data_IF_469532624920
#
_entry.id   IF_469532624920
#
_cell.length_a   1.000
_cell.length_b   1.000
_cell.length_c   1.000
_cell.angle_alpha   90.00
_cell.angle_beta   90.00
_cell.angle_gamma   90.00
#
_symmetry.space_group_name_H-M   'P 1'
#
loop_
_entity.id
_entity.type
_entity.pdbx_description
1 polymer ?
#
# COMPACT_ATOMS: atom_id res chain seq x y z
N UNK A 1 15.96 -20.07 2.23
CA UNK A 1 16.14 -19.46 1.70
C UNK A 1 17.18 -17.74 2.20
N UNK A 2 16.49 -17.81 3.69
CA UNK A 2 16.97 -16.31 4.07
C UNK A 2 18.40 -16.02 3.96
N UNK A 3 19.50 -17.07 4.93
CA UNK A 3 20.96 -16.86 4.95
C UNK A 3 21.37 -17.06 3.88
N UNK A 4 20.72 -17.78 2.51
CA UNK A 4 21.42 -17.24 1.15
C UNK A 4 21.38 -15.83 0.82
N UNK A 5 20.29 -15.03 0.95
CA UNK A 5 20.25 -14.10 0.27
C UNK A 5 20.54 -12.67 1.67
N UNK A 6 20.52 -13.28 2.75
CA UNK A 6 21.10 -12.46 3.71
C UNK A 6 21.88 -12.85 5.21
N UNK A 7 23.29 -12.53 5.63
CA UNK A 7 24.34 -13.22 6.10
C UNK A 7 23.39 -12.84 8.03
N UNK A 8 22.61 -12.58 8.30
CA UNK A 8 22.15 -11.70 9.09
C UNK A 8 20.86 -12.98 9.53
N UNK A 9 20.72 -12.39 11.08
CA UNK A 9 19.36 -12.92 11.71
C UNK A 9 18.09 -12.52 11.62
N UNK A 10 17.07 -13.51 11.07
CA UNK A 10 15.65 -13.07 10.98
C UNK A 10 15.64 -11.57 11.99
N UNK A 11 14.81 -10.82 11.38
CA UNK A 11 13.85 -9.88 12.02
C UNK A 11 14.91 -8.15 12.24
N UNK A 12 16.34 -8.72 11.78
CA UNK A 12 17.39 -6.58 12.07
C UNK A 12 16.84 -6.36 10.69
N UNK A 13 16.39 -6.64 9.46
CA UNK A 13 16.18 -5.93 8.17
C UNK A 13 15.55 -5.15 7.59
N UNK A 14 15.08 -4.81 7.46
CA UNK A 14 14.23 -3.77 6.52
C UNK A 14 14.10 -3.49 5.36
N UNK A 15 13.45 -2.80 4.62
CA UNK A 15 13.08 -2.49 2.91
C UNK A 15 14.54 -1.11 2.63
N UNK A 16 14.83 -0.56 3.92
CA UNK A 16 15.81 -0.05 3.57
C UNK A 16 17.11 0.00 3.74
N UNK A 17 17.61 -1.62 4.13
CA UNK A 17 18.17 -2.18 4.10
C UNK A 17 18.51 -2.86 2.73
N UNK A 18 17.41 -3.51 2.57
CA UNK A 18 17.17 -3.97 0.78
C UNK A 18 17.67 -2.93 -0.53
N UNK A 19 17.19 -1.66 -0.09
CA UNK A 19 17.69 -0.65 -1.12
C UNK A 19 18.86 -0.33 -1.23
N UNK A 20 19.71 -0.23 0.17
CA UNK A 20 21.12 0.12 0.11
C UNK A 20 22.01 -1.08 -0.81
N UNK A 21 21.74 -2.54 -0.14
CA UNK A 21 21.83 -3.54 -1.12
C UNK A 21 21.97 -3.69 -2.76
N UNK A 22 20.37 -3.45 -2.76
CA UNK A 22 20.34 -2.70 -4.70
C UNK A 22 21.01 -1.20 -5.20
N UNK A 23 21.98 -0.86 -4.57
CA UNK A 23 22.88 0.36 -5.08
C UNK A 23 23.83 -0.52 -5.48
N UNK A 24 24.22 -1.69 -5.24
CA UNK A 24 25.29 -2.04 -5.29
C UNK A 24 25.59 -2.99 -6.81
N UNK A 25 26.15 -3.13 -7.65
CA UNK A 25 26.32 -2.61 -9.07
C UNK A 25 26.82 -4.35 -9.03
N UNK A 26 27.56 -4.91 -8.52
CA UNK A 26 28.07 -6.22 -8.63
C UNK A 26 27.04 -7.19 -7.99
N UNK A 27 26.05 -6.76 -8.08
CA UNK A 27 24.84 -7.98 -7.41
C UNK A 27 24.74 -8.80 -8.39
N UNK A 28 24.29 -9.74 -8.18
CA UNK A 28 24.11 -11.13 -8.90
C UNK A 28 22.62 -10.77 -9.10
N UNK A 29 22.44 -10.57 -10.25
CA UNK A 29 21.21 -10.59 -11.56
C UNK A 29 20.15 -11.42 -10.52
N UNK A 30 19.98 -12.66 -9.88
CA UNK A 30 18.85 -13.38 -9.58
C UNK A 30 18.72 -12.75 -7.62
N UNK A 31 19.94 -12.74 -7.15
CA UNK A 31 19.55 -12.04 -6.19
C UNK A 31 19.05 -10.56 -6.08
N UNK A 32 19.49 -9.60 -6.76
CA UNK A 32 18.76 -8.20 -7.37
C UNK A 32 17.91 -8.47 -7.36
N UNK A 33 16.84 -9.53 -8.47
CA UNK A 33 15.31 -9.40 -8.65
C UNK A 33 14.36 -9.95 -6.96
N UNK A 34 14.99 -10.93 -6.46
CA UNK A 34 14.57 -11.18 -5.29
C UNK A 34 14.53 -10.10 -4.38
N UNK A 35 16.04 -8.93 -4.06
CA UNK A 35 15.59 -7.89 -3.44
C UNK A 35 14.52 -7.16 -3.63
N UNK A 36 14.92 -6.63 -5.03
CA UNK A 36 13.73 -6.20 -5.73
C UNK A 36 12.23 -6.43 -5.08
N UNK A 37 11.79 -7.72 -5.33
CA UNK A 37 10.51 -8.40 -5.90
C UNK A 37 10.39 -8.28 -3.78
N UNK A 38 10.70 -8.40 -3.08
CA UNK A 38 10.80 -7.79 -1.50
C UNK A 38 10.31 -6.25 -1.24
N UNK A 39 11.28 -5.54 -1.97
CA UNK A 39 11.41 -4.11 -1.57
C UNK A 39 10.06 -3.65 -2.33
N UNK A 40 9.64 -3.88 -3.05
CA UNK A 40 7.89 -3.94 -3.62
C UNK A 40 7.07 -4.09 -2.58
N UNK A 41 7.01 -5.77 -2.65
CA UNK A 41 5.90 -6.13 -1.46
C UNK A 41 5.79 -5.43 -0.28
N UNK A 42 7.08 -5.68 0.57
CA UNK A 42 7.45 -5.11 2.14
C UNK A 42 7.50 -3.43 2.19
N UNK A 43 7.66 -2.87 1.28
CA UNK A 43 7.78 -1.18 0.95
C UNK A 43 6.85 -0.75 0.57
N UNK A 44 5.88 -1.29 -0.34
CA UNK A 44 4.55 -0.48 -1.42
C UNK A 44 3.84 -1.45 -0.86
N UNK A 45 3.29 -2.21 -1.48
CA UNK A 45 2.07 -3.47 -1.78
C UNK A 45 1.85 -3.63 0.15
N UNK A 46 2.62 -4.11 0.95
CA UNK A 46 1.86 -4.70 1.91
C UNK A 46 2.82 -4.42 3.43
N UNK A 47 3.04 -2.62 3.43
CA UNK A 47 4.12 -2.45 4.43
C UNK A 47 3.72 -2.75 5.99
N UNK A 48 4.55 -3.40 6.73
CA UNK A 48 3.51 -4.20 7.81
C UNK A 48 3.98 -3.09 8.82
N UNK A 49 4.72 -1.87 9.02
CA UNK A 49 4.90 -0.67 10.40
C UNK A 49 5.69 0.09 9.53
N UNK A 50 5.76 1.18 10.48
CA UNK A 50 7.01 2.44 10.22
C UNK A 50 8.14 2.33 9.90
N UNK A 51 8.65 0.89 10.05
CA UNK A 51 9.97 0.58 10.31
C UNK A 51 10.30 -0.10 9.19
N UNK A 52 9.17 -0.29 8.77
CA UNK A 52 9.18 -1.45 7.18
C UNK A 52 10.16 -2.72 7.25
N UNK A 53 9.98 -3.73 8.10
CA UNK A 53 10.39 -4.50 8.62
C UNK A 53 10.24 -5.97 7.69
N UNK A 54 10.91 -6.57 7.11
CA UNK A 54 10.68 -7.31 6.40
C UNK A 54 9.49 -8.74 6.66
N UNK A 55 9.28 -8.88 6.06
CA UNK A 55 7.97 -10.23 6.53
C UNK A 55 8.89 -11.92 6.04
N UNK A 56 8.92 -12.08 6.67
CA UNK A 56 9.65 -13.87 6.38
C UNK A 56 8.92 -14.87 5.61
N UNK A 57 7.65 -14.53 5.70
CA UNK A 57 6.63 -14.92 4.60
C UNK A 57 6.93 -14.74 3.02
N UNK A 58 6.67 -13.79 2.84
CA UNK A 58 6.86 -13.13 1.64
C UNK A 58 8.14 -13.66 1.02
N UNK A 59 9.33 -13.19 1.75
CA UNK A 59 10.86 -14.00 1.40
C UNK A 59 10.80 -15.83 1.26
N UNK A 60 10.20 -16.59 1.90
CA UNK A 60 10.07 -18.34 2.11
C UNK A 60 9.07 -17.98 0.20
N UNK A 61 8.16 -17.19 -0.08
CA UNK A 61 7.91 -17.48 -1.09
C UNK A 61 8.87 -17.24 -2.63
N UNK A 62 10.02 -16.72 -2.23
CA UNK A 62 10.48 -16.01 -3.25
C UNK A 62 11.45 -16.98 -3.97
N UNK A 63 11.61 -18.66 -2.93
CA UNK A 63 11.93 -19.53 -3.54
C UNK A 63 11.12 -20.32 -4.94
N UNK A 64 10.05 -19.69 -4.92
CA UNK A 64 9.32 -20.00 -6.35
C UNK A 64 8.92 -18.93 -6.73
N UNK A 65 9.69 -18.28 -7.46
CA UNK A 65 9.25 -16.49 -8.06
C UNK A 65 7.95 -16.87 -9.18
N UNK A 66 7.79 -17.82 -9.80
CA UNK A 66 6.49 -17.96 -10.45
C UNK A 66 5.23 -18.11 -9.83
N UNK A 67 5.47 -18.60 -8.77
CA UNK A 67 3.94 -18.33 -7.82
C UNK A 67 4.16 -16.90 -6.80
N UNK A 68 5.14 -16.54 -6.42
CA UNK A 68 5.59 -15.59 -6.00
C UNK A 68 4.24 -13.87 -6.85
N UNK A 69 4.88 -14.16 -8.02
CA UNK A 69 4.40 -13.26 -9.21
C UNK A 69 2.57 -13.55 -9.03
N UNK A 70 2.44 -14.78 -9.33
CA UNK A 70 0.80 -15.28 -9.20
C UNK A 70 0.46 -14.94 -8.22
N UNK A 71 0.55 -14.53 -7.28
CA UNK A 71 0.08 -14.47 -5.59
C UNK A 71 -0.81 -13.06 -5.34
N UNK A 72 -2.23 -12.96 -5.07
CA UNK A 72 -3.02 -12.18 -5.07
C UNK A 72 -2.58 -10.87 -4.28
N UNK A 73 -1.59 -10.12 -4.53
CA UNK A 73 -0.79 -9.29 -3.18
C UNK A 73 -1.91 -8.03 -3.53
N UNK A 74 -2.94 -7.84 -4.20
CA UNK A 74 -3.54 -6.65 -4.29
C UNK A 74 -4.81 -7.25 -2.96
N UNK A 75 -5.04 -8.52 -2.97
CA UNK A 75 -5.83 -9.30 -1.78
C UNK A 75 -5.01 -9.31 -0.59
N UNK A 76 -3.68 -9.21 -0.61
CA UNK A 76 -3.13 -9.28 0.58
C UNK A 76 -2.79 -8.04 1.64
N UNK A 77 -2.49 -7.18 0.53
CA UNK A 77 -2.85 -5.63 0.62
C UNK A 77 -4.02 -5.04 1.30
N UNK A 78 -5.27 -5.21 0.14
CA UNK A 78 -6.11 -4.41 0.74
C UNK A 78 -7.23 -5.71 2.32
N UNK A 79 -6.47 -6.52 2.38
CA UNK A 79 -7.05 -7.44 3.74
C UNK A 79 -6.10 -6.48 4.78
N UNK A 80 -4.50 -6.48 4.70
CA UNK A 80 -4.32 -5.46 5.15
C UNK A 80 -4.36 -3.71 5.88
N UNK A 81 -4.90 -3.24 4.64
CA UNK A 81 -5.78 -1.98 4.41
C UNK A 81 -6.71 -2.16 5.43
N UNK A 82 -7.46 -2.63 4.92
CA UNK A 82 -9.56 -2.25 5.38
C UNK A 82 -9.29 -2.27 6.78
N UNK A 83 -8.90 -3.02 7.87
CA UNK A 83 -8.99 -2.78 9.39
C UNK A 83 -9.02 -1.46 10.07
N UNK A 84 -7.96 -0.75 8.92
CA UNK A 84 -7.68 0.32 9.71
C UNK A 84 -9.22 1.37 9.39
N UNK A 85 -9.76 1.32 8.90
CA UNK A 85 -10.99 1.82 8.12
C UNK A 85 -12.31 1.08 9.07
N UNK A 86 -12.14 -0.44 9.95
CA UNK A 86 -12.96 -0.91 10.32
C UNK A 86 -12.49 -0.86 11.97
N UNK A 87 -14.09 -1.39 12.84
CA UNK A 87 -13.91 -1.13 14.19
C UNK A 87 -13.42 -2.47 14.97
N UNK A 88 -12.22 -1.70 15.63
CA UNK A 88 -10.68 -2.71 15.89
C UNK A 88 -11.44 -4.09 16.85
N UNK A 89 -11.17 -5.16 16.16
CA UNK A 89 -11.77 -6.73 16.72
C UNK A 89 -11.63 -6.88 17.99
N UNK A 90 -10.50 -6.17 18.64
CA UNK A 90 -10.06 -6.51 19.98
C UNK A 90 -10.18 -4.68 20.76
N UNK A 91 -10.43 -4.86 21.55
CA UNK A 91 -10.78 -3.78 22.56
C UNK A 91 -10.69 -3.90 23.89
N UNK A 92 -10.14 -3.15 24.87
CA UNK A 92 -10.02 -3.21 26.35
C UNK A 92 -11.28 -3.39 27.00
N UNK A 93 -11.01 -4.41 28.46
CA UNK A 93 -12.53 -4.14 29.19
C UNK A 93 -13.32 -2.79 29.32
N UNK A 94 -14.79 -2.83 28.44
CA UNK A 94 -15.29 -1.58 28.99
C UNK A 94 -15.72 -0.19 27.51
N UNK A 95 -14.74 -0.75 26.52
CA UNK A 95 -14.37 -0.01 25.77
C UNK A 95 -15.52 -0.26 24.30
N UNK A 96 -15.99 0.63 23.79
CA UNK A 96 -16.70 0.59 22.49
C UNK A 96 -16.19 0.51 21.28
N UNK A 97 -15.84 -0.52 20.39
CA UNK A 97 -15.12 -0.62 19.14
C UNK A 97 -15.49 0.05 18.41
N UNK A 98 -16.88 0.95 18.45
CA UNK A 98 -17.41 1.66 17.42
C UNK A 98 -16.96 3.50 18.19
N UNK A 99 -16.71 3.12 18.70
CA UNK A 99 -16.56 5.05 19.31
C UNK A 99 -14.71 4.53 19.15
N UNK A 100 -13.83 4.00 19.21
CA UNK A 100 -12.79 3.79 19.41
C UNK A 100 -12.59 4.28 17.92
N UNK A 101 -13.21 3.20 16.97
CA UNK A 101 -12.95 3.91 15.48
C UNK A 101 -13.46 5.62 15.29
N UNK A 102 -14.82 5.79 15.70
CA UNK A 102 -14.94 7.24 15.77
C UNK A 102 -13.54 7.86 16.18
N UNK A 103 -12.95 7.81 17.14
CA UNK A 103 -11.81 8.53 17.43
C UNK A 103 -10.89 8.50 16.78
N UNK A 104 -10.67 7.50 16.10
CA UNK A 104 -9.21 7.41 15.19
C UNK A 104 -9.62 8.04 13.83
N UNK A 105 -10.39 7.65 13.35
CA UNK A 105 -10.95 8.49 11.70
C UNK A 105 -11.69 9.52 11.78
N UNK A 106 -11.93 10.65 13.17
CA UNK A 106 -11.87 11.69 13.14
C UNK A 106 -10.55 12.90 13.52
N UNK A 107 -9.43 11.95 13.46
CA UNK A 107 -7.91 12.45 13.64
C UNK A 107 -7.71 13.32 12.62
N UNK A 108 -6.77 14.09 12.89
CA UNK A 108 -6.42 14.89 11.56
C UNK A 108 -5.53 14.83 10.46
N UNK A 109 -4.69 13.99 11.26
CA UNK A 109 -4.02 12.78 10.21
C UNK A 109 -3.79 10.93 11.05
N UNK A 110 -3.77 9.94 9.91
CA UNK A 110 -3.98 8.87 10.63
C UNK A 110 -2.88 8.41 9.86
N UNK A 111 -2.57 6.97 10.12
CA UNK A 111 -1.07 6.06 9.75
C UNK A 111 -2.11 4.78 9.45
N UNK A 112 -1.74 5.10 7.55
CA UNK A 112 -2.74 3.60 6.87
C UNK A 112 -1.20 2.85 6.50
N UNK A 113 -1.39 1.34 6.48
CA UNK A 113 -0.35 0.56 6.18
C UNK A 113 -0.94 -0.04 4.74
N UNK A 114 -0.05 -0.86 4.41
CA UNK A 114 -1.00 -1.35 3.56
C UNK A 114 -0.66 -0.42 2.01
N UNK A 115 -2.00 -0.37 0.79
CA UNK A 115 -1.74 0.39 -0.15
C UNK A 115 -3.13 0.70 -0.34
N UNK A 116 -3.29 1.84 0.21
CA UNK A 116 -4.51 2.68 0.25
C UNK A 116 -5.05 2.83 -0.94
N UNK A 117 -3.68 3.30 -2.05
CA UNK A 117 -4.33 3.46 -3.54
C UNK A 117 -5.08 2.55 -3.53
N UNK A 118 -5.18 1.56 -3.58
CA UNK A 118 -6.52 0.02 -4.09
C UNK A 118 -7.67 0.57 -3.48
N UNK A 119 -7.77 0.85 -2.08
CA UNK A 119 -9.08 1.36 -1.55
C UNK A 119 -9.01 2.38 -2.64
N UNK A 120 -8.90 3.69 -2.80
CA UNK A 120 -9.14 5.00 -3.83
C UNK A 120 -9.59 4.35 -5.00
N UNK A 121 -8.53 3.01 -5.74
CA UNK A 121 -8.78 2.72 -6.73
C UNK A 121 -10.31 1.87 -6.88
N UNK A 122 -10.62 1.43 -6.23
CA UNK A 122 -11.79 0.40 -5.75
C UNK A 122 -12.58 1.49 -5.35
N UNK A 123 -12.81 2.76 -4.50
CA UNK A 123 -13.48 3.15 -4.44
C UNK A 123 -13.88 4.24 -5.98
N UNK A 124 -12.97 4.34 -7.04
CA UNK A 124 -13.32 4.95 -8.25
C UNK A 124 -13.86 4.23 -9.44
N UNK A 125 -14.03 2.89 -9.36
CA UNK A 125 -14.47 1.77 -9.39
C UNK A 125 -15.68 1.54 -8.97
N UNK A 126 -16.36 1.88 -8.16
CA UNK A 126 -17.60 1.31 -7.67
C UNK A 126 -18.49 2.85 -7.44
N UNK A 127 -17.36 4.44 -7.59
CA UNK A 127 -18.40 5.10 -7.37
C UNK A 127 -17.79 5.94 -8.55
N UNK A 128 -17.87 5.83 -9.86
CA UNK A 128 -17.52 7.16 -11.14
C UNK A 128 -17.69 8.12 -11.27
N UNK A 129 -19.13 8.98 -10.40
CA UNK A 129 -19.08 10.07 -10.29
C UNK A 129 -17.68 10.74 -9.31
N UNK A 130 -16.84 10.34 -8.49
CA UNK A 130 -15.72 10.68 -7.97
C UNK A 130 -14.58 10.93 -8.99
N UNK A 131 -14.45 9.12 -10.11
CA UNK A 131 -13.60 9.99 -10.88
C UNK A 131 -14.00 10.64 -12.19
N UNK A 132 -15.05 11.35 -12.37
CA UNK A 132 -15.80 12.64 -13.10
C UNK A 132 -15.30 13.73 -12.47
N UNK A 133 -14.96 13.82 -10.86
CA UNK A 133 -13.98 15.09 -10.45
C UNK A 133 -12.73 15.09 -10.54
N UNK A 134 -11.99 13.73 -10.90
CA UNK A 134 -10.79 14.27 -11.15
C UNK A 134 -10.02 14.77 -12.59
N UNK A 135 -9.32 15.76 -12.32
CA UNK A 135 -8.87 16.80 -13.55
C UNK A 135 -8.00 15.54 -13.88
N UNK A 136 -8.45 15.41 -15.41
CA UNK A 136 -7.83 15.08 -16.54
C UNK A 136 -7.72 13.29 -15.95
N UNK A 137 -8.74 12.79 -16.01
CA UNK A 137 -8.65 11.51 -15.44
C UNK A 137 -8.56 10.41 -16.62
N UNK A 138 -8.33 10.93 -17.59
CA UNK A 138 -8.26 10.16 -19.18
C UNK A 138 -6.43 9.80 -19.03
N UNK A 139 -5.57 10.98 -18.45
CA UNK A 139 -4.38 10.61 -18.93
C UNK A 139 -3.40 9.46 -17.99
N UNK A 140 -3.40 8.89 -19.40
CA UNK A 140 -2.29 7.27 -18.64
C UNK A 140 -1.04 7.23 -18.53
N UNK A 141 -0.30 8.61 -18.80
CA UNK A 141 1.38 9.19 -19.11
C UNK A 141 1.54 8.72 -17.89
N UNK A 142 2.55 7.69 -18.16
CA UNK A 142 3.20 7.06 -16.78
C UNK A 142 4.52 8.03 -16.56
N UNK A 143 5.28 7.81 -15.22
CA UNK A 143 6.32 8.36 -14.71
C UNK A 143 7.34 8.77 -16.09
N UNK A 144 7.53 7.81 -16.64
CA UNK A 144 8.83 7.43 -18.18
C UNK A 144 8.38 8.83 -19.00
N UNK A 145 7.28 9.12 -19.03
CA UNK A 145 6.37 9.71 -20.46
C UNK A 145 6.63 11.66 -19.54
N UNK A 146 6.24 11.13 -18.59
CA UNK A 146 6.45 12.86 -17.52
C UNK A 146 6.67 12.75 -16.11
N UNK A 147 8.31 12.81 -16.30
CA UNK A 147 9.15 12.87 -15.00
C UNK A 147 8.82 13.90 -13.92
N UNK A 148 8.32 14.78 -14.40
CA UNK A 148 7.79 16.51 -13.85
C UNK A 148 6.63 16.20 -12.79
N UNK A 149 6.35 15.13 -12.98
CA UNK A 149 4.40 15.04 -12.93
C UNK A 149 4.59 14.57 -10.92
N UNK A 150 5.36 14.37 -10.71
CA UNK A 150 5.68 14.06 -9.59
C UNK A 150 6.70 15.01 -8.42
N UNK A 151 6.71 16.41 -9.06
CA UNK A 151 7.28 17.59 -8.59
C UNK A 151 6.88 18.49 -7.81
N UNK A 152 5.23 18.59 -7.70
CA UNK A 152 4.62 19.20 -7.19
C UNK A 152 3.00 18.41 -6.87
N UNK A 153 2.97 18.54 -5.16
CA UNK A 153 1.58 17.80 -4.87
C UNK A 153 0.17 18.24 -6.08
N UNK A 154 -0.66 17.57 -6.66
CA UNK A 154 -1.61 17.59 -7.32
C UNK A 154 -3.36 17.09 -6.23
N UNK A 155 -4.05 17.89 -6.17
CA UNK A 155 -5.13 17.81 -5.30
C UNK A 155 -5.92 16.95 -6.12
N UNK A 156 -6.16 15.30 -6.29
CA UNK A 156 -7.27 15.04 -7.14
C UNK A 156 -8.51 15.33 -6.58
N UNK A 157 -8.89 15.30 -5.02
CA UNK A 157 -10.29 15.79 -4.87
C UNK A 157 -10.17 16.36 -3.78
N UNK A 158 -11.64 17.07 -3.57
CA UNK A 158 -11.38 18.20 -2.89
C UNK A 158 -12.72 17.56 -1.85
N UNK A 159 -12.67 17.97 -0.81
CA UNK A 159 -14.03 17.82 0.25
C UNK A 159 -15.32 18.35 -0.10
N UNK A 160 -15.13 19.84 -1.03
CA UNK A 160 -16.77 19.31 -1.62
C UNK A 160 -17.41 19.35 -2.62
N UNK A 161 -16.07 18.44 -3.54
CA UNK A 161 -16.61 17.50 -4.62
C UNK A 161 -17.42 15.87 -3.90
N UNK A 162 -16.05 15.73 -3.21
CA UNK A 162 -17.10 14.59 -2.23
C UNK A 162 -18.29 14.57 -1.70
N UNK A 163 -18.23 15.85 -0.90
CA UNK A 163 -19.76 15.84 -0.63
C UNK A 163 -20.81 16.00 -1.40
N UNK A 164 -20.47 16.82 -2.52
CA UNK A 164 -21.48 16.68 -4.14
C UNK A 164 -21.76 15.22 -4.36
N UNK A 165 -20.96 14.39 -4.48
CA UNK A 165 -21.23 12.92 -4.86
C UNK A 165 -21.99 12.14 -3.73
N UNK A 166 -21.76 12.65 -2.23
CA UNK A 166 -22.27 11.86 -1.47
C UNK A 166 -23.78 11.83 -1.29
N UNK A 167 -23.88 13.52 -1.84
CA UNK A 167 -25.29 13.62 -1.76
C UNK A 167 -26.34 13.33 -2.98
N UNK A 168 -25.64 12.66 -4.02
CA UNK A 168 -25.97 12.32 -5.02
C UNK A 168 -26.84 11.27 -5.27
N UNK A 169 -27.85 11.35 -5.60
CA UNK A 169 -29.07 9.77 -5.07
C UNK A 169 -28.09 9.05 -6.54
N UNK A 170 -27.86 9.10 -7.43
CA UNK A 170 -27.17 8.25 -8.53
C UNK A 170 -25.73 7.55 -7.84
N UNK A 171 -25.14 7.86 -6.87
CA UNK A 171 -23.67 7.92 -6.68
C UNK A 171 -23.31 6.14 -6.99
N UNK A 172 -24.64 5.27 -6.80
CA UNK A 172 -24.04 3.70 -7.13
C UNK A 172 -24.24 3.16 -8.00
N UNK A 173 -25.19 3.38 -9.28
CA UNK A 173 -25.29 3.07 -10.79
C UNK A 173 -24.05 2.77 -11.13
#
# INVERSE_FOLDING_TARGET
>A
MWNKLFDTAVGKLTVLSVLRMLGNEYLAVEKRLHLALIALVDGVLCPSNKDLKLTPRYFEMLSDVERFLAYMWGRESFLTTVPRFLPPLVVGPGANPLQVMRDRLSQKTTVCNGFPLALQLFIFDVVPLLLEKIPDAGNTATFIDSPGACSSPSTILTVNEIVVVEEDPDRMQ
#
